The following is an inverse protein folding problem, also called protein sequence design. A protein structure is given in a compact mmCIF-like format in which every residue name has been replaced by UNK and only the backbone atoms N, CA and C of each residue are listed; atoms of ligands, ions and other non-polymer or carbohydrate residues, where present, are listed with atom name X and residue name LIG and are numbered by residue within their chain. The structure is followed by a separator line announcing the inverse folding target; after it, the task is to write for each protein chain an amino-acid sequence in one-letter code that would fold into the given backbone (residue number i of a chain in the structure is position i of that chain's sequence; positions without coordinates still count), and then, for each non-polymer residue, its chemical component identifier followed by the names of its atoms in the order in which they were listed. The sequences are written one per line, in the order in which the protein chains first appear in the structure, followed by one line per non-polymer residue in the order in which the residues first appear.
data_IF_104827984685
#
_entry.id   IF_104827984685
#
_cell.length_a   1.000
_cell.length_b   1.000
_cell.length_c   1.000
_cell.angle_alpha   90.00
_cell.angle_beta   90.00
_cell.angle_gamma   90.00
#
_symmetry.space_group_name_H-M   'P 1'
#
loop_
_entity.id
_entity.type
_entity.pdbx_description
1 polymer ?
#
# COMPACT_ATOMS: atom_id res chain seq x y z
N UNK A 1 -5.49 -36.56 32.34
CA UNK A 1 -6.43 -35.58 32.72
C UNK A 1 -6.76 -33.72 32.11
N UNK A 2 -7.60 -34.00 32.30
CA UNK A 2 -8.31 -31.98 31.28
C UNK A 2 -7.97 -30.89 31.86
N UNK A 3 -7.60 -30.48 30.72
CA UNK A 3 -7.13 -28.75 31.18
C UNK A 3 -8.27 -27.96 30.60
N UNK A 4 -9.47 -28.31 30.26
CA UNK A 4 -10.62 -27.15 29.57
C UNK A 4 -10.15 -25.51 29.75
N UNK A 5 -9.31 -25.04 28.22
CA UNK A 5 -9.32 -23.62 28.59
C UNK A 5 -10.51 -23.18 27.72
N UNK A 6 -11.62 -23.46 28.47
CA UNK A 6 -12.58 -22.62 28.27
C UNK A 6 -12.14 -20.75 27.83
N UNK A 7 -12.01 -20.16 26.67
CA UNK A 7 -11.86 -19.31 26.02
C UNK A 7 -13.22 -18.28 26.28
N UNK A 8 -12.68 -17.52 27.34
CA UNK A 8 -13.50 -16.09 27.84
C UNK A 8 -13.27 -15.28 26.32
N UNK A 9 -13.86 -15.30 25.65
CA UNK A 9 -13.90 -14.24 25.18
C UNK A 9 -15.01 -13.07 25.55
N UNK A 10 -14.23 -12.26 26.29
CA UNK A 10 -15.25 -11.33 26.87
C UNK A 10 -15.74 -9.99 25.71
N UNK A 11 -17.22 -9.96 25.81
CA UNK A 11 -17.97 -9.47 24.34
C UNK A 11 -17.67 -7.71 24.26
N UNK A 12 -17.14 -7.32 23.90
CA UNK A 12 -16.48 -5.69 23.88
C UNK A 12 -18.33 -5.06 23.31
N UNK A 13 -18.92 -4.27 24.36
CA UNK A 13 -20.01 -3.93 24.34
C UNK A 13 -20.16 -2.49 23.23
N UNK A 14 -20.73 -2.70 21.44
CA UNK A 14 -20.77 -2.18 21.14
C UNK A 14 -22.29 -0.92 21.02
N UNK A 15 -22.28 -0.16 21.37
CA UNK A 15 -23.47 0.41 21.58
C UNK A 15 -23.85 0.90 19.73
N UNK A 16 -24.95 0.18 19.34
CA UNK A 16 -25.44 0.58 18.33
C UNK A 16 -26.28 1.75 18.82
N UNK A 17 -26.33 3.11 18.67
CA UNK A 17 -27.26 3.56 18.28
C UNK A 17 -28.16 3.84 17.28
N UNK A 18 -29.30 3.15 17.09
CA UNK A 18 -29.76 3.49 16.11
C UNK A 18 -30.70 4.69 16.33
N UNK A 19 -30.00 6.01 15.36
CA UNK A 19 -30.29 6.95 14.97
C UNK A 19 -32.26 6.85 14.45
N UNK A 20 -33.37 7.11 15.26
CA UNK A 20 -34.32 7.31 14.62
C UNK A 20 -34.79 7.24 13.01
N UNK A 21 -35.52 6.68 12.68
CA UNK A 21 -35.68 6.34 11.12
C UNK A 21 -36.75 7.75 11.14
N UNK A 22 -36.38 9.08 11.09
CA UNK A 22 -37.12 10.14 10.71
C UNK A 22 -38.06 9.67 9.13
N UNK A 23 -39.26 9.09 9.85
CA UNK A 23 -39.66 8.64 8.55
C UNK A 23 -40.41 10.09 7.56
N UNK A 24 -39.37 10.43 7.20
CA UNK A 24 -39.51 11.99 6.15
C UNK A 24 -40.62 11.76 5.14
N UNK A 25 -42.17 11.46 5.56
CA UNK A 25 -43.07 11.79 4.69
C UNK A 25 -42.31 12.62 4.08
N UNK A 26 -42.29 12.48 2.84
CA UNK A 26 -42.32 13.28 1.79
C UNK A 26 -43.53 14.52 1.40
N UNK A 27 -43.33 15.92 1.39
CA UNK A 27 -44.46 16.49 1.04
C UNK A 27 -44.07 16.80 -0.68
N UNK A 28 -45.51 16.30 -0.71
CA UNK A 28 -45.37 16.32 -2.69
C UNK A 28 -44.62 17.84 -3.39
N UNK A 29 -43.64 17.73 -3.81
CA UNK A 29 -43.28 18.35 -4.82
C UNK A 29 -44.18 19.23 -5.54
N UNK A 30 -45.00 20.32 -5.04
CA UNK A 30 -45.74 21.59 -5.61
C UNK A 30 -44.55 22.52 -6.02
N UNK A 31 -44.80 22.16 -7.72
CA UNK A 31 -43.28 23.05 -8.28
C UNK A 31 -43.61 24.51 -8.01
N UNK A 32 -44.79 25.16 -7.56
CA UNK A 32 -44.63 26.40 -7.28
C UNK A 32 -45.14 26.75 -5.79
N UNK A 33 -44.31 26.88 -4.86
CA UNK A 33 -44.71 27.65 -3.74
C UNK A 33 -44.12 29.14 -4.27
N UNK A 34 -45.17 29.75 -3.34
CA UNK A 34 -44.99 31.48 -3.29
C UNK A 34 -43.20 31.78 -3.11
N UNK A 35 -42.49 32.39 -3.37
CA UNK A 35 -41.06 32.47 -2.89
C UNK A 35 -40.79 33.34 -1.41
N UNK A 36 -41.64 33.58 -0.93
CA UNK A 36 -41.94 34.00 1.01
C UNK A 36 -41.43 32.77 1.17
N UNK A 37 -42.70 31.50 1.58
CA UNK A 37 -42.59 30.56 2.38
C UNK A 37 -40.92 29.76 2.33
N UNK A 38 -40.80 29.59 1.03
CA UNK A 38 -39.35 28.88 0.46
C UNK A 38 -37.95 29.61 1.62
N UNK A 39 -37.87 31.08 1.49
CA UNK A 39 -36.88 32.26 2.14
C UNK A 39 -37.07 32.00 3.28
N UNK A 40 -38.04 32.32 4.24
CA UNK A 40 -38.18 31.94 5.46
C UNK A 40 -37.97 30.43 6.44
N UNK A 41 -38.29 29.96 5.02
CA UNK A 41 -37.77 28.19 5.72
C UNK A 41 -36.24 28.45 5.40
N UNK A 42 -35.58 28.71 4.13
CA UNK A 42 -34.03 28.60 3.98
C UNK A 42 -33.61 29.68 5.63
N UNK A 43 -33.86 30.70 5.18
CA UNK A 43 -33.83 31.55 6.92
C UNK A 43 -33.38 30.88 7.91
N UNK A 44 -34.60 30.23 8.15
CA UNK A 44 -34.56 29.53 9.63
C UNK A 44 -33.89 27.94 9.90
N UNK A 45 -33.17 27.37 8.43
CA UNK A 45 -32.55 26.57 8.30
C UNK A 45 -30.95 26.78 9.41
N UNK A 46 -30.60 27.33 9.96
CA UNK A 46 -29.42 27.41 11.11
C UNK A 46 -28.21 28.05 10.05
N UNK A 47 -28.07 28.54 9.16
CA UNK A 47 -27.18 28.20 8.06
C UNK A 47 -26.69 29.77 8.28
N UNK A 48 -25.47 30.24 8.58
CA UNK A 48 -25.31 31.55 8.99
C UNK A 48 -25.07 32.43 7.89
N UNK A 49 -24.94 31.67 6.48
CA UNK A 49 -24.80 32.46 5.48
C UNK A 49 -25.95 32.41 4.92
N UNK A 50 -27.22 31.47 5.18
CA UNK A 50 -28.69 31.42 4.43
C UNK A 50 -29.55 32.69 5.46
N UNK A 51 -29.16 33.03 6.36
CA UNK A 51 -29.81 33.79 7.22
C UNK A 51 -29.55 35.46 6.71
N UNK A 52 -28.16 35.95 6.02
CA UNK A 52 -27.98 37.20 5.55
C UNK A 52 -28.40 36.94 4.39
N UNK A 53 -28.31 36.35 3.48
CA UNK A 53 -28.50 36.15 1.74
C UNK A 53 -29.76 36.34 1.66
N UNK A 54 -30.69 35.37 2.38
CA UNK A 54 -31.98 35.61 2.60
C UNK A 54 -32.97 36.54 3.06
N UNK A 55 -32.13 37.06 4.16
CA UNK A 55 -32.51 38.05 5.30
C UNK A 55 -33.16 39.54 3.84
N UNK A 56 -34.83 39.74 4.25
CA UNK A 56 -35.21 40.51 3.78
C UNK A 56 -34.55 42.12 3.89
N UNK A 57 -33.86 42.57 5.05
CA UNK A 57 -33.33 43.85 5.52
C UNK A 57 -31.75 43.76 5.65
N UNK A 58 -31.41 44.32 4.64
CA UNK A 58 -29.43 44.36 4.35
C UNK A 58 -29.18 45.13 3.19
N UNK A 59 -28.29 45.87 3.50
CA UNK A 59 -27.65 46.37 2.01
C UNK A 59 -27.34 45.35 1.24
N UNK A 60 -27.20 45.90 -0.41
CA UNK A 60 -26.77 45.23 -1.40
C UNK A 60 -25.15 44.71 -1.00
N UNK A 61 -24.64 45.72 -0.53
CA UNK A 61 -23.18 45.35 -0.56
C UNK A 61 -22.88 43.95 0.23
N UNK A 62 -23.64 43.74 1.31
CA UNK A 62 -23.65 42.60 2.52
C UNK A 62 -23.62 41.79 1.89
N UNK A 63 -24.67 41.59 1.26
CA UNK A 63 -25.08 39.93 0.52
C UNK A 63 -24.40 39.84 -0.40
N UNK A 64 -23.72 40.45 -1.46
CA UNK A 64 -22.49 40.38 -2.41
C UNK A 64 -20.84 39.93 -1.32
N UNK A 65 -20.87 40.71 -0.53
CA UNK A 65 -19.75 40.20 0.59
C UNK A 65 -19.49 38.32 0.80
N UNK A 66 -20.94 38.52 1.28
CA UNK A 66 -21.49 37.05 1.98
C UNK A 66 -21.59 36.38 0.94
N UNK A 67 -22.15 36.35 -0.40
CA UNK A 67 -22.08 35.55 -1.24
C UNK A 67 -20.45 35.08 -1.52
N UNK A 68 -19.95 36.14 -1.77
CA UNK A 68 -18.30 35.94 -2.40
C UNK A 68 -17.59 34.76 -1.35
N UNK A 69 -17.92 35.41 -0.06
CA UNK A 69 -17.17 34.17 1.20
C UNK A 69 -17.96 33.06 1.00
N UNK A 70 -18.70 33.00 1.05
CA UNK A 70 -19.45 31.35 0.95
C UNK A 70 -19.64 30.68 -0.80
N UNK A 71 -19.51 31.44 -1.40
CA UNK A 71 -18.66 30.76 -2.73
C UNK A 71 -17.94 30.51 -2.63
N UNK A 72 -16.38 31.09 -2.18
CA UNK A 72 -15.26 30.77 -1.62
C UNK A 72 -14.75 29.56 -0.93
N UNK A 73 -15.94 29.53 -0.08
CA UNK A 73 -15.68 28.30 0.85
C UNK A 73 -16.06 26.71 0.27
N UNK A 74 -17.00 27.23 -0.19
CA UNK A 74 -17.83 26.04 -1.46
C UNK A 74 -16.49 25.80 -2.20
N UNK A 75 -15.88 26.53 -2.85
CA UNK A 75 -14.89 26.24 -3.87
C UNK A 75 -13.82 25.37 -3.66
N UNK A 76 -12.97 25.94 -2.22
CA UNK A 76 -12.24 25.64 -1.42
C UNK A 76 -12.87 24.09 -1.06
N UNK A 77 -13.73 23.85 -0.01
CA UNK A 77 -14.52 22.54 0.14
C UNK A 77 -14.50 21.71 -0.89
N UNK A 78 -14.79 21.80 -2.17
CA UNK A 78 -14.83 20.92 -3.55
C UNK A 78 -13.29 20.87 -3.66
N UNK A 79 -12.53 21.29 -3.57
CA UNK A 79 -11.23 21.03 -3.64
C UNK A 79 -10.65 20.01 -3.08
N UNK A 80 -11.05 20.16 -1.40
CA UNK A 80 -10.78 19.29 -0.71
C UNK A 80 -11.53 17.89 -0.65
N UNK A 81 -12.62 18.05 -1.18
CA UNK A 81 -13.69 16.41 -1.67
C UNK A 81 -12.76 15.48 -3.10
N UNK A 82 -11.96 16.83 -3.64
CA UNK A 82 -11.49 16.49 -5.47
C UNK A 82 -10.35 15.70 -4.81
N UNK A 83 -9.50 15.95 -3.91
CA UNK A 83 -7.86 15.59 -3.14
C UNK A 83 -9.01 14.54 -2.28
N UNK A 84 -9.34 14.29 -1.45
CA UNK A 84 -10.00 12.74 -0.98
C UNK A 84 -10.55 12.23 -1.81
N UNK A 85 -11.13 12.06 -2.73
CA UNK A 85 -11.69 11.31 -4.24
C UNK A 85 -10.69 10.72 -4.57
N UNK A 86 -9.53 11.43 -4.83
CA UNK A 86 -8.27 10.42 -6.04
C UNK A 86 -7.66 9.95 -4.83
N UNK A 87 -7.53 10.45 -3.51
CA UNK A 87 -6.67 9.29 -2.55
C UNK A 87 -7.62 8.58 -1.82
N UNK A 88 -8.92 7.98 -2.07
CA UNK A 88 -10.11 7.18 -2.19
C UNK A 88 -9.66 6.28 -3.27
N UNK A 89 -9.66 6.84 -4.80
CA UNK A 89 -9.67 5.88 -5.58
C UNK A 89 -8.02 5.00 -5.82
N UNK A 90 -7.14 5.68 -4.99
CA UNK A 90 -5.98 4.80 -4.73
C UNK A 90 -5.99 3.76 -4.20
N UNK A 91 -6.81 3.27 -3.72
CA UNK A 91 -6.85 1.98 -2.82
C UNK A 91 -5.62 1.87 -2.23
N UNK A 92 -4.98 2.82 -1.27
CA UNK A 92 -3.85 2.52 -0.64
C UNK A 92 -4.13 0.92 0.85
N UNK A 93 -3.51 0.04 0.57
CA UNK A 93 -3.54 -0.99 1.20
C UNK A 93 -2.69 -0.36 2.31
N UNK A 94 -2.98 -0.14 3.46
CA UNK A 94 -2.30 -0.32 4.76
C UNK A 94 -1.45 -1.77 5.38
N UNK A 95 -0.39 -1.65 4.78
CA UNK A 95 0.17 -2.88 5.55
C UNK A 95 0.90 -2.54 7.09
N UNK A 96 -0.53 -3.35 8.20
CA UNK A 96 0.05 -2.71 9.48
C UNK A 96 1.61 -4.43 9.91
N UNK A 97 2.55 -4.18 9.94
CA UNK A 97 3.03 -4.90 10.37
C UNK A 97 3.55 -5.59 11.94
N UNK A 98 3.08 -6.17 12.41
CA UNK A 98 2.85 -7.02 13.77
C UNK A 98 4.12 -8.04 14.14
N UNK A 99 5.21 -7.72 15.12
CA UNK A 99 6.05 -8.44 15.12
C UNK A 99 5.51 -9.23 16.29
N UNK A 100 5.64 -10.91 16.00
CA UNK A 100 5.32 -11.64 17.29
C UNK A 100 5.70 -12.84 17.17
N UNK A 101 6.32 -13.11 18.53
CA UNK A 101 7.49 -13.97 18.83
C UNK A 101 6.45 -15.20 18.58
N UNK A 102 6.75 -16.34 18.02
CA UNK A 102 6.05 -17.81 17.82
C UNK A 102 7.32 -18.39 18.40
N UNK A 103 6.84 -19.16 19.44
CA UNK A 103 7.63 -20.39 20.21
C UNK A 103 7.93 -21.56 18.89
N UNK A 104 7.51 -21.60 17.79
CA UNK A 104 7.26 -22.70 16.62
C UNK A 104 7.09 -22.26 15.60
N UNK A 105 8.20 -21.98 14.68
CA UNK A 105 7.83 -21.58 12.91
C UNK A 105 8.31 -22.54 12.37
N UNK A 106 7.66 -22.85 11.00
CA UNK A 106 7.66 -24.00 10.15
C UNK A 106 8.88 -23.40 9.49
N UNK A 107 9.55 -24.81 9.18
CA UNK A 107 11.38 -24.25 8.97
C UNK A 107 10.92 -24.34 7.21
N UNK A 108 11.67 -22.85 6.86
CA UNK A 108 11.65 -22.72 5.34
C UNK A 108 12.22 -24.07 4.28
N UNK A 109 11.13 -23.95 2.94
CA UNK A 109 12.61 -24.65 1.96
C UNK A 109 13.64 -23.61 1.80
N UNK A 110 14.49 -24.75 2.15
CA UNK A 110 15.82 -24.25 1.59
C UNK A 110 16.44 -25.27 0.36
N UNK A 111 16.51 -23.91 -0.57
CA UNK A 111 17.32 -24.23 -1.74
C UNK A 111 18.75 -24.03 -1.96
N UNK A 112 19.51 -25.09 -1.77
CA UNK A 112 21.25 -24.80 -2.35
C UNK A 112 21.09 -25.00 -3.59
N UNK A 113 22.03 -24.24 -4.16
CA UNK A 113 21.91 -24.21 -5.61
C UNK A 113 23.98 -24.10 -5.54
N UNK A 114 24.60 -25.33 -6.40
CA UNK A 114 25.94 -25.07 -6.50
C UNK A 114 25.78 -23.59 -7.58
N UNK A 115 26.86 -22.65 -6.81
CA UNK A 115 27.67 -21.54 -7.51
C UNK A 115 27.97 -21.97 -9.10
N UNK A 116 28.65 -22.96 -9.39
CA UNK A 116 28.64 -23.54 -10.71
C UNK A 116 27.61 -23.87 -11.62
N UNK A 117 27.36 -23.22 -12.72
CA UNK A 117 25.94 -23.63 -13.70
C UNK A 117 26.48 -24.45 -14.44
N UNK A 118 27.68 -25.09 -14.92
CA UNK A 118 28.40 -25.62 -15.78
C UNK A 118 28.69 -26.77 -15.03
N UNK A 119 28.45 -28.13 -15.32
CA UNK A 119 29.51 -29.54 -14.89
C UNK A 119 30.16 -29.64 -15.96
N UNK A 120 31.34 -28.81 -15.77
CA UNK A 120 32.80 -28.96 -17.36
C UNK A 120 32.72 -30.69 -17.49
N UNK A 121 32.53 -31.92 -16.80
CA UNK A 121 32.72 -32.95 -17.54
C UNK A 121 31.46 -33.99 -18.54
N UNK A 122 30.15 -33.04 -17.93
CA UNK A 122 29.01 -33.08 -18.70
C UNK A 122 28.98 -31.97 -20.22
N UNK A 123 29.44 -30.80 -19.84
CA UNK A 123 29.53 -29.85 -20.99
C UNK A 123 30.75 -30.23 -21.58
N UNK A 124 31.89 -30.92 -21.37
CA UNK A 124 32.88 -31.53 -22.66
C UNK A 124 32.23 -32.78 -23.22
N UNK A 125 31.48 -33.54 -22.51
CA UNK A 125 31.15 -34.86 -22.75
C UNK A 125 30.09 -34.05 -24.16
N UNK A 126 29.21 -33.11 -23.94
CA UNK A 126 28.38 -32.68 -25.18
C UNK A 126 28.56 -32.47 -26.34
N UNK A 127 30.03 -32.26 -26.38
CA UNK A 127 30.71 -31.46 -27.48
C UNK A 127 30.59 -32.67 -28.68
N UNK A 128 30.71 -33.63 -28.62
CA UNK A 128 30.60 -35.32 -29.32
C UNK A 128 28.76 -35.56 -29.61
N UNK A 129 28.41 -34.73 -29.36
CA UNK A 129 26.64 -34.65 -29.14
C UNK A 129 25.87 -33.96 -30.37
N UNK A 130 27.00 -32.88 -29.94
CA UNK A 130 26.27 -31.52 -30.57
C UNK A 130 27.01 -32.06 -31.63
N UNK A 131 28.02 -32.03 -32.14
CA UNK A 131 28.89 -31.93 -33.27
C UNK A 131 27.61 -32.87 -34.19
N UNK A 132 26.72 -33.98 -33.87
CA UNK A 132 25.60 -34.23 -34.59
C UNK A 132 24.34 -33.79 -35.07
N UNK A 133 24.24 -32.97 -34.45
CA UNK A 133 22.92 -31.83 -34.40
C UNK A 133 23.33 -30.19 -34.72
N UNK A 134 22.30 -29.31 -35.17
CA UNK A 134 22.57 -28.49 -35.99
C UNK A 134 22.90 -27.57 -35.65
N UNK A 135 22.92 -27.46 -34.35
CA UNK A 135 23.49 -25.91 -33.60
C UNK A 135 24.89 -25.93 -33.69
N UNK A 136 25.95 -25.42 -34.05
CA UNK A 136 26.67 -25.55 -33.85
C UNK A 136 27.50 -24.20 -32.73
N UNK A 137 27.65 -24.44 -31.43
CA UNK A 137 28.35 -23.34 -30.84
C UNK A 137 30.19 -23.29 -31.16
N UNK A 138 30.33 -21.97 -31.31
CA UNK A 138 31.75 -21.52 -32.23
C UNK A 138 32.59 -22.75 -31.18
N UNK A 139 33.87 -22.83 -31.80
CA UNK A 139 34.97 -23.56 -31.82
C UNK A 139 35.85 -23.19 -30.51
N UNK A 140 36.05 -21.98 -30.56
CA UNK A 140 36.93 -21.05 -30.07
C UNK A 140 36.35 -21.34 -28.46
N UNK A 141 35.10 -21.20 -28.00
CA UNK A 141 34.67 -21.99 -26.37
C UNK A 141 34.35 -23.42 -26.15
N UNK A 142 34.54 -24.17 -26.62
CA UNK A 142 34.94 -25.90 -26.73
C UNK A 142 36.70 -25.64 -25.93
N UNK A 143 37.77 -25.16 -26.98
CA UNK A 143 38.88 -25.15 -26.68
C UNK A 143 39.25 -24.50 -25.38
N UNK A 144 38.92 -23.44 -25.23
CA UNK A 144 38.84 -22.74 -23.50
C UNK A 144 38.64 -23.65 -22.42
N UNK A 145 37.19 -23.78 -22.76
CA UNK A 145 36.62 -24.49 -21.60
C UNK A 145 36.77 -26.25 -20.93
N UNK A 146 37.57 -27.28 -22.38
CA UNK A 146 37.71 -27.87 -22.19
C UNK A 146 39.51 -28.71 -22.48
N UNK A 147 40.41 -28.12 -23.03
CA UNK A 147 41.36 -28.28 -23.09
C UNK A 147 42.31 -27.95 -22.13
N UNK A 148 42.24 -26.54 -21.81
CA UNK A 148 42.66 -26.02 -20.18
C UNK A 148 42.38 -26.59 -18.94
N UNK A 149 43.76 -26.91 -18.52
CA UNK A 149 42.92 -27.50 -16.86
C UNK A 149 42.48 -26.50 -16.18
N UNK A 150 41.78 -27.18 -15.15
CA UNK A 150 40.96 -25.65 -14.30
C UNK A 150 42.19 -25.40 -13.54
N UNK A 151 42.08 -24.20 -13.49
CA UNK A 151 43.13 -22.74 -12.67
C UNK A 151 42.38 -22.91 -11.19
N UNK A 152 42.91 -23.09 -10.25
CA UNK A 152 42.29 -23.63 -9.40
C UNK A 152 42.89 -22.00 -8.74
N UNK A 153 42.29 -20.96 -8.31
CA UNK A 153 42.25 -20.00 -7.13
C UNK A 153 42.82 -20.58 -6.12
N UNK A 154 44.16 -21.05 -5.85
CA UNK A 154 44.67 -21.58 -4.24
C UNK A 154 44.59 -20.22 -3.68
N UNK A 155 43.53 -20.07 -2.70
CA UNK A 155 43.47 -19.30 -1.75
C UNK A 155 44.15 -19.85 -0.28
N UNK A 156 45.11 -20.41 0.07
CA UNK A 156 46.01 -20.63 0.60
C UNK A 156 46.61 -19.13 1.38
N UNK A 157 46.62 -18.22 0.25
CA UNK A 157 47.12 -17.06 0.60
C UNK A 157 46.10 -16.38 1.99
N UNK A 158 44.72 -16.56 1.84
CA UNK A 158 43.46 -15.96 2.49
C UNK A 158 43.80 -16.54 3.87
N UNK A 159 43.98 -17.92 3.99
CA UNK A 159 44.59 -17.99 5.21
C UNK A 159 45.55 -17.75 6.14
N UNK A 160 46.93 -17.08 5.43
CA UNK A 160 48.00 -16.91 6.80
C UNK A 160 47.42 -16.60 7.87
N UNK A 161 47.79 -16.90 8.92
CA UNK A 161 47.59 -16.33 9.95
C UNK A 161 48.52 -15.16 10.19
N UNK A 162 48.20 -14.25 10.68
CA UNK A 162 48.78 -13.28 11.03
C UNK A 162 49.42 -13.19 12.75
N UNK A 163 50.34 -14.28 13.05
CA UNK A 163 50.79 -14.40 14.32
C UNK A 163 52.34 -13.69 14.54
N UNK A 164 51.98 -11.89 14.60
CA UNK A 164 53.75 -11.55 15.54
C UNK A 164 53.16 -10.07 15.88
N UNK A 165 52.85 -10.49 17.05
CA UNK A 165 52.87 -9.52 17.74
C UNK A 165 52.68 -9.27 19.37
N UNK A 166 53.89 -10.47 19.95
CA UNK A 166 54.35 -10.42 21.22
C UNK A 166 55.64 -10.43 21.26
N UNK A 167 56.60 -9.19 21.61
CA UNK A 167 57.78 -8.67 21.79
C UNK A 167 58.17 -7.79 22.17
N UNK A 168 57.88 -7.15 23.37
CA UNK A 168 58.41 -6.29 23.77
C UNK A 168 57.93 -6.19 25.23
N UNK A 169 58.88 -6.70 26.24
CA UNK A 169 58.53 -5.90 27.85
C UNK A 169 60.21 -7.08 28.19
#
# INVERSE_FOLDING_TARGET
MKLSLASLQEPVPYVIERFPAQVSTLPKLSLFAPTRRYRDQVAASGGPACAVLLARRGGVFRRVCWFLAVSFLVAVTLREWGRLFDEYTQYRVFATVRYGSKSVLPFPDVTICNANPLRRSAFCRARKRLNASSTKLDDSVWSRECDEPATYFDVSWLFSPESDYTKKN
#
